data_IF_155456586799
#
_entry.id   IF_155456586799
#
_cell.length_a   1.000
_cell.length_b   1.000
_cell.length_c   1.000
_cell.angle_alpha   90.00
_cell.angle_beta   90.00
_cell.angle_gamma   90.00
#
_symmetry.space_group_name_H-M   'P 1'
#
loop_
_entity.id
_entity.type
_entity.pdbx_description
1 polymer ?
#
# COMPACT_ATOMS: atom_id res chain seq x y z
N UNK A 1 -18.64 2.51 -5.30
CA UNK A 1 -20.04 2.80 -4.63
C UNK A 1 -20.08 3.89 -3.92
N UNK A 2 -21.23 4.94 -4.14
CA UNK A 2 -21.49 5.87 -3.92
C UNK A 2 -22.98 5.46 -2.65
N UNK A 3 -23.65 4.92 -2.72
CA UNK A 3 -24.70 4.56 -2.27
C UNK A 3 -25.19 5.18 -0.91
N UNK A 4 -23.88 4.60 -0.21
CA UNK A 4 -23.84 4.89 1.43
C UNK A 4 -23.48 6.90 1.65
N UNK A 5 -22.97 7.19 0.62
CA UNK A 5 -22.57 8.54 1.20
C UNK A 5 -24.07 9.51 0.58
N UNK A 6 -24.98 8.82 -0.34
CA UNK A 6 -25.88 9.65 -0.82
C UNK A 6 -27.51 9.16 0.40
N UNK A 7 -27.46 8.05 0.04
CA UNK A 7 -27.97 7.91 2.05
C UNK A 7 -27.90 8.45 3.07
N UNK A 8 -27.05 8.71 3.53
CA UNK A 8 -26.32 9.19 4.75
C UNK A 8 -26.83 10.67 4.75
N UNK A 9 -26.49 11.10 2.78
CA UNK A 9 -26.84 12.97 2.97
C UNK A 9 -28.50 12.59 2.65
N UNK A 10 -29.34 11.52 2.48
CA UNK A 10 -30.99 11.92 2.09
C UNK A 10 -31.27 12.18 3.98
N UNK A 11 -30.45 11.44 4.58
CA UNK A 11 -30.97 10.88 6.18
C UNK A 11 -30.64 12.33 6.41
N UNK A 12 -29.85 12.90 6.55
CA UNK A 12 -28.85 14.61 6.79
C UNK A 12 -30.77 15.53 6.21
N UNK A 13 -30.61 15.50 5.15
CA UNK A 13 -31.76 16.13 4.67
C UNK A 13 -33.61 16.03 5.49
N UNK A 14 -33.61 14.84 5.80
CA UNK A 14 -34.78 14.33 5.98
C UNK A 14 -34.62 14.66 7.84
N UNK A 15 -33.81 14.76 8.70
CA UNK A 15 -33.81 14.97 10.08
C UNK A 15 -33.23 16.83 10.11
N UNK A 16 -32.22 17.40 9.41
CA UNK A 16 -32.12 18.35 9.51
C UNK A 16 -33.28 19.29 9.63
N UNK A 17 -33.29 20.56 10.63
CA UNK A 17 -33.96 21.61 10.46
C UNK A 17 -33.19 22.82 10.99
N UNK A 18 -31.92 23.25 10.86
CA UNK A 18 -31.34 23.90 10.84
C UNK A 18 -29.81 24.11 10.30
N UNK A 19 -29.32 25.21 9.74
CA UNK A 19 -28.40 25.30 8.46
C UNK A 19 -27.15 24.68 8.85
N UNK A 20 -26.51 23.87 7.99
CA UNK A 20 -25.63 22.95 8.78
C UNK A 20 -24.41 22.78 7.31
N UNK A 21 -23.42 22.70 7.40
CA UNK A 21 -22.62 22.38 6.30
C UNK A 21 -22.35 20.88 6.57
N UNK A 22 -22.34 20.12 5.18
CA UNK A 22 -22.16 19.19 4.70
C UNK A 22 -20.75 18.58 4.50
N UNK A 23 -19.82 18.10 5.33
CA UNK A 23 -18.46 17.94 5.19
C UNK A 23 -18.19 16.47 4.75
N UNK A 24 -17.66 16.17 3.50
CA UNK A 24 -17.20 14.44 2.73
C UNK A 24 -15.71 14.80 2.86
N UNK A 25 -15.81 13.71 4.40
CA UNK A 25 -14.58 13.15 4.15
C UNK A 25 -13.77 12.14 3.27
N UNK A 26 -14.84 11.34 3.26
CA UNK A 26 -14.33 10.06 2.49
C UNK A 26 -14.05 10.77 0.93
N UNK A 27 -13.08 9.94 0.66
CA UNK A 27 -12.36 9.68 -0.79
C UNK A 27 -13.52 9.23 -1.90
N UNK A 28 -13.89 10.15 -2.57
CA UNK A 28 -15.18 10.03 -3.39
C UNK A 28 -14.56 10.61 -5.18
N UNK A 29 -15.10 10.12 -5.97
CA UNK A 29 -15.01 10.73 -7.47
C UNK A 29 -15.76 11.93 -7.51
N UNK A 30 -14.46 13.07 -8.84
CA UNK A 30 -14.82 13.80 -9.01
C UNK A 30 -15.88 14.66 -9.39
N UNK A 31 -16.84 15.78 -8.39
CA UNK A 31 -18.09 16.20 -8.61
C UNK A 31 -18.85 15.29 -7.88
N UNK A 32 -18.54 14.55 -7.29
CA UNK A 32 -19.66 14.13 -5.69
C UNK A 32 -20.25 15.41 -4.99
N UNK A 33 -19.52 16.03 -4.51
CA UNK A 33 -19.84 17.64 -4.00
C UNK A 33 -20.99 18.19 -4.75
N UNK A 34 -20.88 18.07 -5.83
CA UNK A 34 -21.96 18.75 -6.53
C UNK A 34 -23.36 18.07 -6.41
N UNK A 35 -23.08 16.93 -7.04
CA UNK A 35 -24.17 16.12 -6.36
C UNK A 35 -24.92 15.74 -5.22
N UNK A 36 -24.04 15.85 -3.99
CA UNK A 36 -24.61 16.41 -2.88
C UNK A 36 -25.47 17.75 -2.91
N UNK A 37 -24.94 17.92 -3.55
CA UNK A 37 -25.66 20.14 -3.48
C UNK A 37 -27.04 19.66 -3.82
N UNK A 38 -26.92 19.18 -5.44
CA UNK A 38 -28.31 19.23 -5.89
C UNK A 38 -29.23 18.26 -5.83
N UNK A 39 -29.26 17.00 -4.62
CA UNK A 39 -29.70 16.04 -3.59
C UNK A 39 -30.63 17.30 -2.41
N UNK A 40 -29.35 18.20 -2.25
CA UNK A 40 -30.17 19.18 -1.22
C UNK A 40 -30.46 20.28 -1.71
N UNK A 41 -30.93 20.44 -2.36
CA UNK A 41 -31.33 21.51 -3.41
C UNK A 41 -32.66 21.94 -3.13
N UNK A 42 -33.67 20.94 -2.80
CA UNK A 42 -34.65 21.51 -2.00
C UNK A 42 -34.88 22.27 -0.63
N UNK A 43 -33.64 22.03 0.12
CA UNK A 43 -33.47 23.03 1.01
C UNK A 43 -32.37 23.56 1.02
N UNK A 44 -31.80 24.08 -0.17
CA UNK A 44 -30.61 25.08 -0.53
C UNK A 44 -30.26 25.58 0.93
N UNK A 45 -30.98 26.57 1.31
CA UNK A 45 -30.99 27.96 2.19
C UNK A 45 -30.40 27.09 3.64
N UNK A 46 -30.47 25.41 3.51
CA UNK A 46 -30.43 25.14 5.35
C UNK A 46 -28.98 24.55 4.80
N UNK A 47 -28.33 24.06 3.64
CA UNK A 47 -26.97 23.05 3.68
C UNK A 47 -25.72 23.86 2.73
N UNK A 48 -24.95 23.60 3.11
CA UNK A 48 -23.79 24.36 2.23
C UNK A 48 -22.88 22.75 2.52
N UNK A 49 -22.40 22.43 0.78
CA UNK A 49 -21.12 21.03 0.96
C UNK A 49 -20.06 21.53 0.89
N UNK A 50 -19.05 20.96 1.34
CA UNK A 50 -17.56 21.76 1.37
C UNK A 50 -17.04 19.88 1.00
N UNK A 51 -15.63 20.04 0.73
CA UNK A 51 -14.81 18.52 0.17
C UNK A 51 -13.37 18.98 0.74
N UNK A 52 -13.72 17.49 2.36
CA UNK A 52 -12.52 17.79 2.95
C UNK A 52 -11.99 16.72 2.86
N UNK A 53 -11.48 15.82 2.03
CA UNK A 53 -10.67 14.76 2.21
C UNK A 53 -9.63 14.68 3.09
N UNK A 54 -9.49 14.04 3.85
CA UNK A 54 -8.53 13.29 4.82
C UNK A 54 -7.20 12.39 3.89
N UNK A 55 -5.98 12.33 4.28
CA UNK A 55 -4.48 11.91 4.06
C UNK A 55 -4.15 10.88 4.57
N UNK A 56 -4.78 10.57 5.79
CA UNK A 56 -4.43 9.29 6.87
C UNK A 56 -3.88 8.44 6.08
N UNK A 57 -2.53 7.76 6.86
CA UNK A 57 -1.96 6.74 6.95
C UNK A 57 -2.47 5.55 7.44
N UNK A 58 -3.06 4.41 7.05
CA UNK A 58 -3.37 3.48 7.84
C UNK A 58 -2.51 2.55 9.06
N UNK A 59 -2.35 2.65 10.47
CA UNK A 59 -1.47 2.26 11.25
C UNK A 59 -1.04 3.59 12.22
N UNK A 60 -0.99 4.66 10.99
CA UNK A 60 -0.62 5.84 11.87
C UNK A 60 -1.46 7.20 11.87
N UNK A 61 -3.06 6.69 11.40
CA UNK A 61 -4.17 7.44 11.36
C UNK A 61 -4.02 8.74 12.60
N UNK A 62 -4.00 8.28 13.90
CA UNK A 62 -4.21 9.43 15.17
C UNK A 62 -2.91 10.17 14.88
N UNK A 63 -1.92 9.91 14.31
CA UNK A 63 -0.55 11.00 14.06
C UNK A 63 -0.88 11.76 12.95
N UNK A 64 -1.64 10.80 11.67
CA UNK A 64 -1.85 11.94 10.86
C UNK A 64 -2.85 12.69 10.86
N UNK A 65 -3.68 12.33 11.95
CA UNK A 65 -4.76 13.84 12.03
C UNK A 65 -4.06 14.49 12.56
N UNK A 66 -3.51 14.35 14.34
CA UNK A 66 -2.89 15.60 15.24
C UNK A 66 -1.90 16.71 14.39
N UNK A 67 -0.95 16.00 13.63
CA UNK A 67 -0.32 16.98 12.77
C UNK A 67 -0.25 16.18 11.11
N UNK A 68 -1.36 16.45 11.01
CA UNK A 68 -1.41 16.72 9.46
C UNK A 68 -0.46 17.63 8.42
N UNK A 69 0.30 17.12 7.45
CA UNK A 69 1.52 18.29 6.10
C UNK A 69 0.06 19.49 5.77
N UNK A 70 -0.78 18.61 5.93
CA UNK A 70 -1.76 20.19 4.96
C UNK A 70 -3.34 19.63 5.43
N UNK A 71 -4.34 20.31 5.11
CA UNK A 71 -5.71 20.53 5.33
C UNK A 71 -6.04 20.55 3.83
N UNK A 72 -6.91 19.89 3.11
CA UNK A 72 -7.10 20.85 2.13
C UNK A 72 -9.03 20.82 2.08
N UNK A 73 -9.25 21.95 1.73
CA UNK A 73 -10.70 22.85 1.89
C UNK A 73 -11.24 22.59 0.38
N UNK A 74 -12.31 22.23 0.00
CA UNK A 74 -13.05 22.71 -1.09
C UNK A 74 -14.11 23.36 -0.89
N UNK A 75 -14.28 24.46 -1.38
CA UNK A 75 -16.05 25.17 -1.44
C UNK A 75 -16.28 25.90 -2.73
N UNK A 76 -17.41 26.26 -3.58
CA UNK A 76 -17.59 26.81 -3.61
C UNK A 76 -18.40 28.45 -3.08
N UNK A 77 -17.99 28.96 -2.01
CA UNK A 77 -18.05 29.94 -1.40
C UNK A 77 -17.02 30.24 -0.18
N UNK A 78 -16.90 31.41 -0.23
CA UNK A 78 -15.75 32.11 1.18
C UNK A 78 -16.17 31.73 2.57
N UNK A 79 -17.81 32.32 2.93
CA UNK A 79 -17.97 32.01 4.32
C UNK A 79 -17.69 30.36 4.85
N UNK A 80 -17.49 29.27 3.91
CA UNK A 80 -17.50 27.89 4.26
C UNK A 80 -15.88 27.45 4.65
N UNK A 81 -15.05 28.36 4.10
CA UNK A 81 -13.32 28.51 3.91
C UNK A 81 -13.18 29.33 5.66
N UNK A 82 -14.18 30.15 5.86
CA UNK A 82 -13.83 30.90 7.44
C UNK A 82 -14.48 30.11 8.53
N UNK A 83 -15.21 29.28 8.31
CA UNK A 83 -15.96 28.06 8.76
C UNK A 83 -14.96 26.82 9.20
N UNK A 84 -14.42 26.29 8.48
CA UNK A 84 -13.43 25.32 8.18
C UNK A 84 -11.64 26.00 8.92
N UNK A 85 -11.27 26.86 8.26
CA UNK A 85 -10.31 27.27 9.12
C UNK A 85 -10.15 27.63 10.56
N UNK A 86 -11.50 28.40 11.11
CA UNK A 86 -11.42 28.04 12.28
C UNK A 86 -11.85 26.45 13.04
N UNK A 87 -12.65 26.04 12.69
CA UNK A 87 -12.35 24.73 12.94
C UNK A 87 -11.02 23.94 13.05
N UNK A 88 -10.20 24.24 12.27
CA UNK A 88 -8.88 23.37 12.18
C UNK A 88 -7.71 24.42 12.70
N UNK A 89 -8.12 25.83 13.16
CA UNK A 89 -7.09 26.19 13.89
C UNK A 89 -6.44 25.56 15.05
N UNK A 90 -6.74 24.44 15.88
CA UNK A 90 -5.56 23.58 16.17
C UNK A 90 -4.50 22.89 15.44
N UNK A 91 -4.81 22.60 14.30
CA UNK A 91 -3.82 21.81 14.04
C UNK A 91 -2.92 23.06 12.92
N UNK A 92 -3.47 24.06 12.40
CA UNK A 92 -3.14 25.30 11.38
C UNK A 92 -1.80 25.86 12.44
N UNK A 93 -1.97 26.12 13.99
CA UNK A 93 -1.26 26.80 14.57
C UNK A 93 0.37 25.32 15.34
N UNK A 94 -0.24 24.28 14.92
CA UNK A 94 1.26 23.12 14.77
C UNK A 94 1.88 23.44 13.37
N UNK A 95 1.12 23.90 12.36
CA UNK A 95 2.22 24.45 10.98
C UNK A 95 1.87 23.30 10.31
N UNK A 96 0.54 22.89 10.24
CA UNK A 96 -0.14 22.52 9.46
C UNK A 96 -0.59 23.84 8.33
N UNK A 97 -0.40 23.58 6.71
CA UNK A 97 -0.58 24.23 5.82
C UNK A 97 -2.28 24.20 5.09
N UNK A 98 -2.77 25.22 5.49
CA UNK A 98 -4.57 25.25 5.12
C UNK A 98 -4.43 25.56 3.92
N UNK A 99 -4.98 24.80 2.91
CA UNK A 99 -5.38 24.75 1.59
C UNK A 99 -7.08 24.77 1.08
N UNK A 100 -7.13 25.95 0.29
CA UNK A 100 -8.38 26.04 -0.18
C UNK A 100 -8.50 26.21 -1.75
N UNK A 101 -9.47 25.54 -2.39
CA UNK A 101 -9.72 25.29 -3.73
C UNK A 101 -11.34 25.07 -4.00
N UNK A 102 -12.00 24.42 -5.28
CA UNK A 102 -12.78 24.16 -5.54
C UNK A 102 -13.55 23.05 -4.91
N UNK A 103 -14.31 22.12 -4.70
CA UNK A 103 -15.32 20.95 -4.33
C UNK A 103 -14.38 20.11 -5.43
N UNK A 104 -14.61 20.19 -6.65
CA UNK A 104 -13.79 19.11 -7.46
C UNK A 104 -12.39 19.12 -7.38
N UNK A 105 -11.54 20.18 -7.16
CA UNK A 105 -10.23 20.34 -7.01
C UNK A 105 -9.92 19.74 -5.63
N UNK A 106 -10.78 19.78 -4.56
CA UNK A 106 -10.27 18.88 -3.69
C UNK A 106 -10.32 17.51 -3.78
N UNK A 107 -11.60 17.00 -4.48
CA UNK A 107 -11.65 15.65 -4.43
C UNK A 107 -10.80 15.13 -5.51
N UNK A 108 -10.23 16.04 -6.62
CA UNK A 108 -8.94 15.53 -7.68
C UNK A 108 -7.50 15.86 -6.63
N UNK A 109 -7.63 16.60 -5.90
CA UNK A 109 -6.09 16.75 -4.92
C UNK A 109 -5.82 15.06 -4.45
N UNK A 110 -6.64 14.42 -3.84
CA UNK A 110 -6.76 13.02 -3.03
C UNK A 110 -6.53 11.99 -3.74
N UNK A 111 -6.94 11.99 -5.21
CA UNK A 111 -6.90 11.05 -6.43
C UNK A 111 -5.51 10.91 -6.89
N UNK A 112 -5.02 12.49 -7.55
CA UNK A 112 -3.98 12.90 -7.62
C UNK A 112 -2.52 12.47 -6.93
N UNK A 113 -3.00 12.96 -5.54
CA UNK A 113 -1.88 12.40 -4.49
C UNK A 113 -1.50 11.14 -4.50
N UNK A 114 -2.97 10.00 -4.08
CA UNK A 114 -2.43 8.97 -4.03
C UNK A 114 -2.28 8.24 -5.35
N UNK A 115 -2.06 8.31 -6.59
CA UNK A 115 -1.79 7.79 -8.20
C UNK A 115 -0.61 8.50 -8.38
N UNK A 116 0.18 9.55 -7.76
CA UNK A 116 1.48 10.02 -7.93
C UNK A 116 2.24 9.13 -6.88
N UNK A 117 1.94 9.13 -5.51
CA UNK A 117 2.33 7.74 -4.52
C UNK A 117 2.78 6.11 -5.21
N UNK A 118 1.67 6.08 -5.76
CA UNK A 118 1.31 4.59 -6.27
C UNK A 118 2.53 4.80 -7.85
N UNK A 119 2.46 5.88 -8.40
CA UNK A 119 3.59 5.75 -9.45
C UNK A 119 5.13 5.66 -8.61
N UNK A 120 5.44 6.31 -7.63
CA UNK A 120 6.98 6.22 -6.92
C UNK A 120 7.26 4.98 -6.80
N UNK A 121 6.18 4.27 -6.03
CA UNK A 121 6.67 2.90 -5.79
C UNK A 121 6.91 1.74 -6.80
N UNK A 122 5.49 2.31 -7.77
CA UNK A 122 5.96 1.58 -8.79
C UNK A 122 7.18 1.46 -9.87
N UNK A 123 7.50 3.22 -9.80
CA UNK A 123 9.08 3.71 -10.43
C UNK A 123 9.96 2.74 -9.57
N UNK A 124 9.86 2.72 -8.77
CA UNK A 124 11.26 2.19 -8.07
C UNK A 124 11.49 0.60 -7.98
N UNK A 125 10.15 -0.31 -7.77
CA UNK A 125 9.75 -1.68 -8.58
C UNK A 125 10.68 -2.04 -9.52
N UNK A 126 9.94 -0.88 -10.76
CA UNK A 126 10.75 -1.47 -12.11
C UNK A 126 12.22 -1.29 -12.12
N UNK A 127 13.15 -0.16 -11.55
CA UNK A 127 14.24 0.51 -11.27
C UNK A 127 15.13 -1.35 -10.40
N UNK A 128 14.09 -1.64 -9.39
CA UNK A 128 14.58 -2.55 -8.63
C UNK A 128 14.99 -4.13 -9.80
N UNK A 129 13.99 -4.11 -10.61
CA UNK A 129 14.35 -5.33 -11.80
C UNK A 129 15.46 -5.24 -12.48
N UNK A 130 15.81 -4.33 -13.27
CA UNK A 130 17.23 -3.35 -14.01
C UNK A 130 18.49 -3.20 -12.67
N UNK A 131 18.15 -3.10 -11.55
CA UNK A 131 19.35 -3.47 -10.79
C UNK A 131 19.62 -4.99 -10.30
N UNK A 132 18.65 -5.94 -10.38
CA UNK A 132 19.19 -7.24 -10.45
C UNK A 132 19.64 -7.81 -11.47
N UNK A 133 20.05 -7.15 -12.12
CA UNK A 133 20.47 -7.50 -13.64
C UNK A 133 21.66 -6.96 -14.08
N UNK A 134 21.69 -5.44 -13.44
CA UNK A 134 23.36 -4.92 -13.36
C UNK A 134 23.83 -4.98 -12.84
N UNK A 135 23.69 -5.45 -11.99
CA UNK A 135 24.50 -5.73 -10.90
C UNK A 135 24.56 -4.44 -9.70
N UNK A 136 23.64 -3.73 -10.28
CA UNK A 136 23.37 -2.28 -8.79
C UNK A 136 22.60 -2.40 -7.90
N UNK A 137 22.65 -1.77 -6.84
CA UNK A 137 21.89 -2.33 -5.44
C UNK A 137 21.49 -0.78 -5.97
N UNK A 138 19.73 -1.25 -5.24
CA UNK A 138 18.68 -0.28 -5.47
C UNK A 138 18.51 0.69 -4.13
N UNK A 139 18.94 0.34 -3.12
CA UNK A 139 19.08 1.41 -2.04
C UNK A 139 19.82 2.45 -2.14
N UNK A 140 20.90 2.16 -3.36
CA UNK A 140 21.68 3.34 -3.54
C UNK A 140 21.34 4.41 -4.89
N UNK A 141 20.28 3.63 -5.72
CA UNK A 141 19.56 4.64 -6.57
C UNK A 141 18.54 5.12 -5.55
N UNK A 142 17.64 4.68 -4.53
CA UNK A 142 16.36 4.84 -4.40
C UNK A 142 16.92 5.91 -3.08
N UNK A 143 18.31 6.27 -2.53
CA UNK A 143 18.72 7.29 -1.30
C UNK A 143 19.88 8.23 -2.49
N UNK A 144 20.40 8.29 -3.64
CA UNK A 144 21.00 9.23 -4.85
C UNK A 144 19.44 9.61 -5.24
N UNK A 145 18.57 9.16 -5.46
CA UNK A 145 17.60 10.07 -6.20
C UNK A 145 16.61 10.79 -4.98
N UNK A 146 16.54 10.21 -3.68
CA UNK A 146 15.69 10.54 -2.72
C UNK A 146 16.34 11.55 -2.28
N UNK A 147 17.65 11.93 -1.92
CA UNK A 147 18.32 12.97 -1.89
C UNK A 147 17.72 14.48 -2.81
N UNK A 148 17.45 14.63 -4.00
CA UNK A 148 16.98 15.88 -4.18
C UNK A 148 15.77 16.21 -3.79
N UNK A 149 15.79 17.24 -3.12
CA UNK A 149 14.34 17.96 -2.92
C UNK A 149 12.96 17.69 -3.32
N UNK A 150 13.15 17.72 -5.05
CA UNK A 150 12.33 17.91 -5.96
C UNK A 150 11.73 16.74 -6.23
N UNK A 151 12.28 15.24 -5.60
CA UNK A 151 11.89 13.96 -5.54
C UNK A 151 11.29 13.62 -4.19
N UNK A 152 12.13 13.71 -2.90
CA UNK A 152 12.26 13.43 -2.17
C UNK A 152 12.28 11.55 -1.90
N UNK A 153 12.60 11.63 -0.53
CA UNK A 153 13.44 9.98 -0.54
C UNK A 153 11.88 9.18 0.05
N UNK A 154 10.91 9.73 0.06
CA UNK A 154 9.77 8.95 0.91
C UNK A 154 8.75 7.93 -0.44
N UNK A 155 8.17 6.84 -0.55
CA UNK A 155 8.10 6.08 -1.20
C UNK A 155 8.93 5.38 -2.38
N UNK A 156 10.40 5.94 -2.46
CA UNK A 156 11.33 5.09 -3.10
C UNK A 156 11.89 3.82 -2.12
N UNK A 157 10.87 2.77 -1.64
CA UNK A 157 11.48 1.30 -0.88
C UNK A 157 10.70 0.24 -2.08
N UNK A 158 11.93 -0.56 -2.65
CA UNK A 158 11.22 -1.49 -3.52
C UNK A 158 11.00 -2.28 -2.66
N UNK A 159 9.79 -3.01 -3.05
CA UNK A 159 8.86 -4.23 -2.36
C UNK A 159 8.01 -5.06 -3.48
N UNK A 160 7.29 -5.97 -2.92
CA UNK A 160 6.71 -6.97 -3.52
C UNK A 160 5.20 -6.04 -4.33
N UNK A 161 4.70 -5.52 -3.76
CA UNK A 161 4.25 -4.36 -4.92
C UNK A 161 3.18 -3.33 -3.79
N UNK A 162 2.68 -2.00 -4.63
CA UNK A 162 1.50 -1.61 -3.22
C UNK A 162 -0.07 -2.02 -3.18
N UNK A 163 -0.13 -2.08 -2.08
CA UNK A 163 -1.82 -2.88 -2.08
C UNK A 163 -2.17 -2.04 -1.01
N UNK A 164 -3.53 -2.60 -0.63
CA UNK A 164 -3.86 -1.75 0.75
C UNK A 164 -5.09 -1.27 0.19
N UNK A 165 -5.89 -0.72 1.05
CA UNK A 165 -7.80 0.07 0.49
C UNK A 165 -7.07 0.94 -0.25
N UNK A 166 -6.34 2.17 -0.34
CA UNK A 166 -6.66 3.09 -0.74
C UNK A 166 -5.70 3.23 -2.35
N UNK A 167 -4.33 2.43 -2.38
CA UNK A 167 -3.79 2.76 -3.60
C UNK A 167 -4.43 2.21 -4.90
N UNK A 168 -5.02 0.91 -4.72
CA UNK A 168 -5.38 -0.16 -5.82
C UNK A 168 -7.03 0.53 -6.38
N UNK A 169 -7.56 1.11 -5.49
CA UNK A 169 -8.78 1.95 -5.49
C UNK A 169 -8.52 2.82 -5.99
N UNK A 170 -7.73 3.90 -5.81
CA UNK A 170 -7.97 5.20 -5.89
C UNK A 170 -7.13 5.48 -7.45
N UNK A 171 -6.05 4.62 -7.66
CA UNK A 171 -5.31 4.91 -9.49
C UNK A 171 -6.89 4.25 -10.05
N UNK A 172 -7.76 3.63 -9.97
CA UNK A 172 -8.37 2.41 -10.40
C UNK A 172 -9.50 4.15 -10.64
N UNK A 173 -10.20 4.15 -9.76
CA UNK A 173 -11.22 5.91 -9.80
C UNK A 173 -10.80 6.98 -10.73
N UNK A 174 -9.27 7.07 -9.95
CA UNK A 174 -8.79 8.19 -10.95
C UNK A 174 -8.99 7.81 -12.56
N UNK A 175 -8.81 6.90 -12.99
CA UNK A 175 -8.73 6.53 -14.73
C UNK A 175 -10.41 6.64 -14.85
N UNK A 176 -11.38 6.09 -13.50
CA UNK A 176 -12.17 5.75 -14.35
C UNK A 176 -13.30 7.21 -14.13
N UNK A 177 -12.93 8.17 -13.66
CA UNK A 177 -13.26 9.70 -13.80
C UNK A 177 -12.71 10.41 -14.87
N UNK A 178 -11.43 10.20 -15.22
CA UNK A 178 -11.23 10.40 -16.82
C UNK A 178 -11.75 10.10 -18.04
N UNK A 179 -12.15 8.77 -17.95
CA UNK A 179 -12.46 7.80 -18.83
C UNK A 179 -14.05 9.03 -18.87
N UNK A 180 -14.58 9.38 -17.85
CA UNK A 180 -15.91 10.28 -18.20
C UNK A 180 -16.04 11.62 -19.08
N UNK A 181 -15.20 11.86 -18.59
CA UNK A 181 -14.20 13.18 -19.42
C UNK A 181 -13.59 12.91 -21.16
N UNK A 182 -13.39 11.60 -21.25
CA UNK A 182 -12.91 10.85 -22.35
C UNK A 182 -11.25 11.21 -22.44
N UNK A 183 -10.95 11.50 -21.16
CA UNK A 183 -9.42 11.93 -21.35
C UNK A 183 -8.62 10.40 -20.89
N UNK A 184 -7.52 10.23 -21.47
CA UNK A 184 -6.90 8.88 -21.08
C UNK A 184 -5.91 9.47 -20.09
N UNK A 185 -5.77 8.75 -19.03
CA UNK A 185 -4.61 8.63 -18.43
C UNK A 185 -3.40 7.76 -18.42
N UNK A 186 -2.64 7.98 -19.17
CA UNK A 186 -1.64 6.82 -19.89
C UNK A 186 -0.56 6.37 -18.40
N UNK A 187 -0.22 7.43 -18.21
CA UNK A 187 0.86 7.17 -17.12
C UNK A 187 0.37 6.57 -15.79
N UNK A 188 -0.83 6.84 -15.13
CA UNK A 188 -1.84 6.05 -14.36
C UNK A 188 -2.20 4.65 -14.76
N UNK A 189 -2.76 4.21 -15.73
CA UNK A 189 -3.21 3.07 -16.75
C UNK A 189 -1.76 2.42 -16.47
N UNK A 190 -0.46 2.52 -17.13
CA UNK A 190 1.04 2.27 -17.06
C UNK A 190 1.31 1.67 -15.39
N UNK A 191 1.19 2.20 -14.55
CA UNK A 191 1.15 1.95 -13.49
C UNK A 191 0.48 0.96 -12.50
N UNK A 192 -0.90 1.03 -13.15
CA UNK A 192 -1.52 -0.04 -12.70
C UNK A 192 -0.92 -1.24 -13.16
N UNK A 193 -0.89 -1.27 -14.43
CA UNK A 193 -0.25 -2.68 -14.97
C UNK A 193 0.83 -3.03 -14.59
N UNK A 194 1.87 -2.13 -14.40
CA UNK A 194 3.17 -2.66 -14.12
C UNK A 194 2.70 -3.50 -12.21
N UNK A 195 2.26 -2.50 -11.23
CA UNK A 195 2.34 -3.09 -10.23
C UNK A 195 1.40 -4.60 -10.54
N UNK A 196 0.53 -4.61 -11.44
CA UNK A 196 -0.37 -6.12 -11.27
C UNK A 196 0.75 -6.88 -12.00
N UNK A 197 1.72 -6.87 -13.24
CA UNK A 197 2.56 -7.67 -13.54
C UNK A 197 3.76 -7.84 -12.89
N UNK A 198 3.65 -7.67 -11.43
CA UNK A 198 5.05 -7.33 -10.78
C UNK A 198 4.68 -9.05 -10.00
N UNK A 199 3.72 -9.40 -9.56
CA UNK A 199 3.48 -10.32 -9.77
C UNK A 199 4.03 -11.54 -9.86
N UNK A 200 3.88 -11.62 -11.47
CA UNK A 200 4.47 -12.52 -12.10
C UNK A 200 6.47 -12.48 -12.21
N UNK A 201 6.58 -11.03 -11.69
CA UNK A 201 8.27 -11.28 -11.77
C UNK A 201 8.73 -11.90 -10.43
N UNK A 202 7.98 -11.68 -9.45
CA UNK A 202 8.18 -12.78 -8.23
C UNK A 202 7.96 -13.73 -8.06
N UNK A 203 7.10 -14.30 -8.77
CA UNK A 203 6.65 -15.53 -8.64
C UNK A 203 8.23 -16.62 -9.88
N UNK A 204 8.09 -16.02 -10.57
CA UNK A 204 9.43 -15.93 -11.74
C UNK A 204 10.35 -16.55 -10.85
N UNK A 205 10.85 -15.72 -9.83
CA UNK A 205 12.36 -15.47 -9.09
C UNK A 205 12.11 -16.43 -7.96
N UNK A 206 11.11 -16.70 -7.68
CA UNK A 206 10.80 -18.04 -6.45
C UNK A 206 10.68 -19.34 -7.54
N UNK A 207 10.82 -19.52 -8.66
CA UNK A 207 10.94 -20.54 -9.28
C UNK A 207 12.62 -20.57 -9.85
N UNK A 208 13.19 -19.85 -10.14
CA UNK A 208 14.67 -19.60 -10.05
C UNK A 208 15.62 -19.94 -8.66
N UNK A 209 14.91 -19.74 -7.63
CA UNK A 209 15.42 -19.71 -6.39
C UNK A 209 15.07 -21.45 -6.10
N UNK A 210 14.45 -21.90 -6.12
CA UNK A 210 13.57 -23.67 -5.84
C UNK A 210 13.83 -24.32 -6.97
N UNK A 211 14.14 -24.02 -8.15
CA UNK A 211 13.78 -24.59 -9.43
C UNK A 211 12.38 -24.45 -9.90
N UNK A 212 11.84 -25.53 -11.11
CA UNK A 212 10.40 -25.34 -11.78
C UNK A 212 9.53 -26.22 -11.06
N UNK A 213 9.64 -26.99 -10.67
CA UNK A 213 9.07 -27.41 -10.03
C UNK A 213 9.00 -27.23 -8.03
N UNK A 214 7.70 -26.92 -8.04
CA UNK A 214 7.76 -26.88 -6.70
C UNK A 214 7.12 -28.13 -6.13
N UNK A 215 6.66 -29.40 -6.08
CA UNK A 215 5.80 -30.10 -5.62
C UNK A 215 6.32 -30.64 -4.39
N UNK A 216 6.00 -30.59 -2.99
CA UNK A 216 6.38 -30.62 -1.78
C UNK A 216 7.69 -30.19 -1.61
N UNK A 217 7.62 -28.76 -2.20
CA UNK A 217 8.77 -27.55 -1.33
C UNK A 217 7.87 -26.71 -0.31
N UNK A 218 8.26 -26.54 0.73
CA UNK A 218 7.94 -26.15 1.76
C UNK A 218 8.57 -24.57 2.08
N UNK A 219 7.42 -23.42 1.71
CA UNK A 219 7.12 -22.12 2.02
C UNK A 219 6.68 -21.53 2.57
N UNK A 220 7.50 -20.98 3.42
CA UNK A 220 7.45 -20.08 4.64
C UNK A 220 6.88 -18.63 4.60
N UNK A 221 5.57 -17.57 4.57
CA UNK A 221 5.93 -16.25 4.48
C UNK A 221 5.56 -16.23 5.76
N UNK A 222 6.64 -14.94 6.26
CA UNK A 222 6.38 -14.17 7.31
C UNK A 222 5.71 -12.73 7.40
N UNK A 223 5.02 -12.54 7.58
CA UNK A 223 3.49 -11.25 7.24
C UNK A 223 2.91 -11.85 6.02
N UNK A 224 2.08 -11.54 5.98
CA UNK A 224 0.60 -11.69 4.42
C UNK A 224 -0.13 -10.43 4.92
N UNK A 225 -0.62 -9.34 5.29
CA UNK A 225 -0.79 -8.20 5.79
C UNK A 225 0.16 -6.99 4.15
N UNK A 226 -0.13 -6.26 3.84
CA UNK A 226 0.39 -5.29 2.71
C UNK A 226 1.42 -4.58 3.22
N UNK A 227 0.91 -3.95 4.44
CA UNK A 227 2.38 -3.24 5.36
C UNK A 227 2.46 -3.71 6.89
N UNK A 228 3.15 -3.47 7.55
CA UNK A 228 3.29 -3.71 9.25
C UNK A 228 1.90 -2.62 9.87
N UNK A 229 2.02 -2.73 11.09
CA UNK A 229 1.01 -2.08 12.03
C UNK A 229 -0.60 -2.17 11.42
N UNK A 230 -1.19 -2.98 10.80
CA UNK A 230 -2.40 -3.35 10.23
C UNK A 230 -2.77 -4.87 9.97
N UNK A 231 -3.91 -4.86 9.98
CA UNK A 231 -4.33 -6.39 9.75
C UNK A 231 -5.19 -6.36 8.00
N UNK A 232 -4.87 -4.65 7.67
CA UNK A 232 -5.38 -5.00 6.24
C UNK A 232 -5.03 -6.11 5.21
N UNK A 233 -5.33 -6.87 4.62
CA UNK A 233 -4.64 -7.51 3.62
C UNK A 233 -5.23 -7.57 2.19
N UNK A 234 -6.21 -6.37 2.22
CA UNK A 234 -6.93 -5.69 0.81
C UNK A 234 -5.55 -5.68 -0.61
N UNK A 235 -5.36 -6.17 -1.31
CA UNK A 235 -4.81 -6.32 -2.43
C UNK A 235 -2.89 -6.10 -2.04
N UNK A 236 -3.09 -7.19 -0.50
CA UNK A 236 -1.33 -7.70 -0.36
C UNK A 236 -1.66 -8.98 -1.43
N UNK A 237 0.04 -8.50 -1.50
CA UNK A 237 0.54 -9.70 -2.07
C UNK A 237 0.95 -11.37 -2.31
N UNK A 238 0.34 -11.19 -0.66
CA UNK A 238 0.15 -12.92 -0.25
C UNK A 238 -1.15 -13.49 -0.83
N UNK A 239 -2.01 -12.59 -1.02
CA UNK A 239 -3.68 -12.68 -1.64
C UNK A 239 -3.34 -13.81 -2.94
N UNK A 240 -2.45 -13.60 -3.75
CA UNK A 240 -2.28 -13.75 -5.27
C UNK A 240 -1.05 -15.06 -5.00
N UNK A 241 0.10 -14.43 -4.27
CA UNK A 241 1.30 -15.50 -3.99
C UNK A 241 0.95 -16.64 -3.47
N UNK A 242 0.31 -16.96 -2.40
CA UNK A 242 -0.20 -18.29 -1.64
C UNK A 242 -0.65 -19.23 -2.68
N UNK A 243 -1.98 -18.67 -3.21
CA UNK A 243 -2.99 -19.50 -3.97
C UNK A 243 -2.04 -20.32 -5.36
N UNK A 244 -1.03 -19.19 -5.64
CA UNK A 244 -0.62 -19.82 -7.13
C UNK A 244 0.80 -20.71 -6.54
N UNK A 245 1.43 -20.86 -5.45
CA UNK A 245 2.29 -21.39 -4.68
C UNK A 245 1.49 -22.79 -4.63
N UNK A 246 0.82 -23.04 -3.73
CA UNK A 246 -0.13 -23.88 -3.42
C UNK A 246 -0.66 -24.79 -4.63
N UNK A 247 -1.08 -24.15 -5.39
CA UNK A 247 -1.73 -24.41 -6.56
C UNK A 247 -0.33 -25.77 -7.54
N UNK A 248 0.65 -24.90 -7.41
CA UNK A 248 1.97 -25.71 -8.03
C UNK A 248 2.35 -26.48 -7.17
N UNK A 249 2.32 -26.91 -5.88
CA UNK A 249 2.11 -28.29 -5.55
C UNK A 249 2.75 -27.86 -4.11
N UNK A 250 3.45 -26.37 -3.95
CA UNK A 250 4.17 -26.41 -2.51
C UNK A 250 2.88 -26.79 -1.43
N UNK A 251 3.80 -26.40 -0.16
CA UNK A 251 3.38 -26.66 1.07
C UNK A 251 3.67 -25.22 1.74
N UNK A 252 2.94 -24.51 1.86
CA UNK A 252 2.81 -23.10 2.44
C UNK A 252 2.58 -23.18 3.94
N UNK A 253 3.02 -22.81 4.74
CA UNK A 253 3.06 -21.99 6.16
C UNK A 253 3.04 -20.27 6.00
N UNK A 254 2.27 -19.89 7.03
CA UNK A 254 2.61 -18.36 6.93
C UNK A 254 2.47 -18.16 8.88
N UNK A 255 2.83 -17.17 9.01
CA UNK A 255 3.07 -16.04 10.51
C UNK A 255 2.50 -14.84 9.91
N UNK A 256 1.86 -14.28 10.53
CA UNK A 256 1.49 -12.39 10.48
C UNK A 256 1.33 -12.21 12.08
N UNK A 257 1.67 -11.17 12.76
CA UNK A 257 1.38 -10.73 13.75
C UNK A 257 0.00 -10.41 13.93
N UNK A 258 -0.37 -9.73 13.00
CA UNK A 258 -1.92 -8.60 13.33
C UNK A 258 -3.17 -9.16 11.66
N UNK A 259 -2.17 -10.05 10.69
CA UNK A 259 -3.05 -10.37 9.62
C UNK A 259 -4.35 -11.32 9.95
N UNK A 260 -5.34 -11.78 9.17
CA UNK A 260 -6.66 -12.53 9.40
C UNK A 260 -5.90 -13.86 9.35
N UNK A 261 -5.87 -14.58 10.56
CA UNK A 261 -5.50 -16.25 10.63
C UNK A 261 -6.16 -17.46 9.79
N UNK A 262 -7.26 -17.28 9.53
CA UNK A 262 -8.55 -17.86 8.33
C UNK A 262 -8.08 -17.41 7.10
N UNK A 263 -7.82 -16.86 6.46
CA UNK A 263 -8.22 -15.65 5.06
C UNK A 263 -7.33 -16.98 4.54
N UNK A 264 -6.75 -18.02 4.50
CA UNK A 264 -5.97 -19.09 3.53
C UNK A 264 -6.62 -20.06 4.52
N UNK A 265 -7.56 -20.61 5.19
CA UNK A 265 -8.31 -21.49 5.43
C UNK A 265 -8.74 -22.61 4.64
N UNK A 266 -9.56 -22.34 3.53
CA UNK A 266 -9.55 -23.45 2.53
C UNK A 266 -9.14 -23.51 1.41
N UNK A 267 -7.73 -22.99 1.76
CA UNK A 267 -6.83 -23.57 0.33
C UNK A 267 -5.83 -24.58 0.92
N UNK A 268 -5.83 -25.70 0.10
CA UNK A 268 -5.53 -26.82 0.19
C UNK A 268 -3.91 -27.18 0.39
N UNK A 269 -3.26 -26.85 1.38
CA UNK A 269 -1.79 -27.61 1.61
C UNK A 269 -1.27 -25.78 2.37
N UNK A 270 -1.76 -25.42 2.53
CA UNK A 270 -1.51 -24.19 3.11
C UNK A 270 -1.77 -23.93 4.65
N UNK A 271 -1.13 -23.42 5.47
CA UNK A 271 -1.35 -23.59 7.11
C UNK A 271 -0.39 -22.68 8.06
N UNK A 272 -2.00 -21.87 8.70
CA UNK A 272 -1.69 -20.72 9.74
C UNK A 272 -0.07 -21.44 10.68
N UNK A 273 0.75 -20.70 11.14
CA UNK A 273 1.36 -21.13 12.47
C UNK A 273 1.18 -19.72 13.60
N UNK A 274 1.29 -19.79 14.53
CA UNK A 274 1.01 -19.17 15.62
C UNK A 274 2.75 -17.97 16.23
N UNK A 275 3.50 -18.33 15.70
CA UNK A 275 5.02 -18.30 15.72
C UNK A 275 6.18 -18.43 14.61
N UNK A 276 7.23 -17.15 15.13
CA UNK A 276 8.21 -17.80 14.01
C UNK A 276 8.60 -19.01 13.77
N UNK A 277 9.00 -19.71 14.61
CA UNK A 277 9.98 -20.74 14.64
C UNK A 277 8.81 -21.76 14.38
N UNK A 278 7.92 -22.08 14.40
CA UNK A 278 6.96 -23.09 14.14
C UNK A 278 6.72 -22.82 12.52
N UNK A 279 6.64 -21.40 12.57
CA UNK A 279 6.72 -21.20 10.69
C UNK A 279 7.79 -21.63 9.99
N UNK A 280 8.81 -21.00 10.37
CA UNK A 280 10.15 -21.53 9.51
C UNK A 280 10.64 -22.74 9.78
N UNK A 281 10.38 -23.89 10.52
CA UNK A 281 10.94 -25.02 11.21
C UNK A 281 11.58 -25.91 10.19
N UNK A 282 10.89 -26.10 8.82
CA UNK A 282 11.06 -27.16 8.42
C UNK A 282 10.91 -26.50 6.93
N UNK A 283 11.53 -25.21 6.26
CA UNK A 283 11.29 -24.64 5.42
C UNK A 283 12.55 -24.33 3.94
N UNK A 284 11.92 -25.27 2.72
CA UNK A 284 13.05 -24.67 1.59
C UNK A 284 12.89 -23.25 1.54
N UNK A 285 12.31 -22.66 1.61
CA UNK A 285 12.36 -21.19 1.29
C UNK A 285 11.61 -20.18 2.31
N UNK A 286 12.07 -19.13 2.93
CA UNK A 286 11.19 -18.18 3.54
C UNK A 286 10.95 -17.07 2.99
N UNK A 287 10.18 -16.28 2.78
CA UNK A 287 9.45 -14.91 2.30
C UNK A 287 9.31 -14.04 3.19
N UNK A 288 9.96 -12.66 3.34
CA UNK A 288 9.74 -11.96 3.71
C UNK A 288 9.05 -10.84 3.50
N UNK A 289 7.68 -10.67 3.88
CA UNK A 289 6.16 -10.11 2.80
C UNK A 289 5.75 -9.07 3.27
N UNK A 290 6.11 -8.60 4.39
CA UNK A 290 5.42 -7.39 5.47
C UNK A 290 7.17 -7.45 6.27
N UNK A 291 7.15 -5.76 6.28
CA UNK A 291 8.05 -5.56 7.13
C UNK A 291 7.77 -5.01 9.08
N UNK A 292 7.62 -6.02 9.72
CA UNK A 292 7.08 -6.29 10.72
C UNK A 292 8.34 -6.24 11.58
N UNK A 293 8.17 -5.16 12.76
CA UNK A 293 9.78 -5.28 13.17
C UNK A 293 10.37 -6.60 13.91
N UNK A 294 9.26 -7.07 14.44
CA UNK A 294 9.70 -8.73 15.20
C UNK A 294 10.56 -9.49 13.88
N UNK A 295 10.87 -9.39 12.67
CA UNK A 295 11.29 -10.06 11.92
C UNK A 295 12.54 -9.51 11.40
N UNK A 296 12.64 -8.35 12.08
CA UNK A 296 14.01 -7.41 11.64
C UNK A 296 15.23 -7.98 12.38
N UNK A 297 15.37 -9.40 13.24
CA UNK A 297 16.58 -9.74 14.39
C UNK A 297 16.19 -11.55 14.18
N UNK A 298 15.47 -11.88 13.67
CA UNK A 298 15.37 -13.64 13.09
C UNK A 298 17.26 -14.41 13.12
N UNK A 299 17.09 -14.98 14.28
CA UNK A 299 18.57 -15.81 13.56
C UNK A 299 18.01 -16.97 13.24
N UNK A 300 17.96 -16.78 11.54
CA UNK A 300 17.37 -18.06 10.98
C UNK A 300 17.98 -19.51 11.05
N UNK A 301 19.47 -19.76 11.45
CA UNK A 301 20.21 -20.33 11.66
C UNK A 301 19.51 -21.33 13.00
N UNK A 302 19.52 -20.83 13.64
CA UNK A 302 18.53 -21.87 14.82
C UNK A 302 17.28 -22.14 15.19
N UNK A 303 16.26 -21.52 14.13
CA UNK A 303 15.12 -21.86 13.54
C UNK A 303 14.67 -22.82 12.89
N UNK A 304 15.50 -23.10 11.84
CA UNK A 304 15.07 -23.40 10.84
C UNK A 304 16.30 -25.02 10.81
N UNK A 305 15.43 -26.13 10.82
CA UNK A 305 15.92 -27.34 10.52
C UNK A 305 16.60 -27.52 9.67
N UNK A 306 15.94 -27.65 8.38
CA UNK A 306 16.95 -27.70 6.33
C UNK A 306 17.72 -26.93 6.71
N UNK A 307 19.29 -27.32 6.59
CA UNK A 307 20.54 -26.40 6.69
C UNK A 307 20.65 -26.01 4.93
N UNK A 308 20.03 -25.91 4.21
CA UNK A 308 19.91 -25.49 2.67
C UNK A 308 18.51 -24.53 2.49
N UNK A 309 18.03 -24.11 3.72
CA UNK A 309 17.00 -23.15 3.44
C UNK A 309 17.58 -21.63 3.09
N UNK A 310 16.52 -21.45 2.01
CA UNK A 310 17.19 -19.71 1.55
C UNK A 310 16.12 -18.84 2.30
N UNK A 311 16.19 -17.73 2.01
CA UNK A 311 15.74 -16.27 2.19
C UNK A 311 14.87 -15.40 1.44
N UNK A 312 14.27 -15.21 1.03
CA UNK A 312 13.86 -14.16 0.15
C UNK A 312 12.85 -12.92 0.67
N UNK A 313 14.02 -12.09 0.42
CA UNK A 313 13.47 -10.82 1.14
C UNK A 313 13.00 -9.67 0.70
N UNK A 314 11.47 -9.58 0.23
CA UNK A 314 10.81 -8.61 -0.14
C UNK A 314 10.44 -6.95 -0.12
N UNK A 315 11.30 -7.03 1.27
CA UNK A 315 11.43 -5.57 1.55
C UNK A 315 12.76 -5.32 2.34
N UNK A 316 14.05 -6.30 1.52
CA UNK A 316 15.44 -5.42 1.77
C UNK A 316 15.30 -4.90 3.82
N UNK A 317 14.88 -5.73 4.44
CA UNK A 317 14.97 -5.99 5.88
C UNK A 317 16.73 -6.82 6.25
N UNK A 318 17.42 -7.02 6.11
CA UNK A 318 18.39 -7.73 6.53
C UNK A 318 19.51 -6.97 5.35
N UNK A 319 20.98 -6.43 6.04
CA UNK A 319 21.84 -6.80 5.72
C UNK A 319 22.34 -7.74 4.57
N UNK A 320 22.74 -7.55 3.44
CA UNK A 320 23.04 -8.68 2.16
C UNK A 320 24.63 -9.65 2.70
N UNK A 321 25.20 -8.30 3.13
CA UNK A 321 26.78 -8.62 3.29
C UNK A 321 26.75 -9.64 5.19
N UNK A 322 25.93 -9.41 5.85
CA UNK A 322 25.44 -10.24 6.91
C UNK A 322 24.73 -11.47 6.86
N UNK A 323 24.08 -11.13 5.78
CA UNK A 323 23.22 -12.58 5.59
C UNK A 323 24.60 -13.63 4.75
N UNK A 324 25.30 -13.03 4.21
CA UNK A 324 26.43 -13.90 3.15
C UNK A 324 27.38 -14.49 4.72
N UNK A 325 28.10 -13.37 5.40
CA UNK A 325 29.22 -13.59 6.34
C UNK A 325 28.64 -15.22 7.35
N UNK A 326 26.99 -14.75 7.59
CA UNK A 326 26.07 -15.64 7.76
C UNK A 326 26.11 -16.74 7.20
N UNK A 327 26.52 -16.84 5.92
CA UNK A 327 26.43 -18.64 5.15
C UNK A 327 25.00 -18.81 4.74
N UNK A 328 24.08 -17.92 4.65
CA UNK A 328 22.39 -18.06 4.11
C UNK A 328 21.92 -17.54 3.23
N UNK A 329 21.82 -18.41 2.24
CA UNK A 329 21.64 -18.25 1.09
C UNK A 329 19.96 -17.53 0.88
N UNK A 330 20.87 -15.76 1.29
CA UNK A 330 19.85 -14.58 0.51
C UNK A 330 19.34 -14.26 -0.48
N UNK A 331 18.88 -13.71 -1.10
CA UNK A 331 18.13 -13.44 -2.20
C UNK A 331 16.87 -12.09 -1.72
N UNK A 332 17.32 -10.97 -2.41
CA UNK A 332 16.45 -9.60 -2.19
C UNK A 332 15.81 -8.56 -3.23
N UNK A 333 15.04 -7.88 -2.90
CA UNK A 333 14.40 -7.32 -4.53
C UNK A 333 15.79 -6.48 -4.70
N UNK A 334 15.97 -6.17 -6.08
CA UNK A 334 16.55 -4.67 -6.38
C UNK A 334 18.10 -4.72 -6.21
N UNK A 335 18.50 -6.11 -5.45
CA UNK A 335 20.01 -6.29 -5.33
C UNK A 335 20.42 -7.77 -6.55
N UNK A 336 21.61 -7.79 -6.43
CA UNK A 336 22.41 -8.77 -7.53
C UNK A 336 22.43 -9.79 -6.33
N UNK A 337 22.24 -10.96 -6.92
CA UNK A 337 22.05 -12.41 -6.05
C UNK A 337 23.29 -12.82 -5.78
N UNK A 338 23.55 -12.66 -4.28
CA UNK A 338 24.85 -13.34 -3.62
C UNK A 338 24.97 -14.58 -3.94
N UNK A 339 25.77 -14.58 -4.73
CA UNK A 339 26.38 -16.51 -5.05
C UNK A 339 27.87 -16.22 -4.01
N UNK A 340 26.90 -17.65 -2.65
CA UNK A 340 27.51 -17.80 -2.01
C UNK A 340 29.01 -18.58 -2.10
N UNK A 341 28.84 -19.08 -3.62
CA UNK A 341 30.01 -20.31 -3.93
C UNK A 341 30.45 -19.50 -5.41
N UNK A 342 30.76 -18.49 -5.33
CA UNK A 342 31.94 -17.28 -6.57
C UNK A 342 32.80 -17.45 -5.93
N UNK A 343 33.82 -18.69 -6.28
CA UNK A 343 35.59 -17.82 -5.46
C UNK A 343 36.33 -16.69 -6.04
#
# INVERSE_FOLDING_TARGET
DLSYVYKCTKEILKYSKRKKIIVTKSTVPIGTGDEIEKLLAKKKKLFNVVSNPEFLREGEAIRDFRYPDRIVIGSNEKKQFNIMKKLYTPLINKGSKFFTTSRRGAELIKYASNAFLATKITFINELANLCEKSGVNIEDISLGMGSDNRIGSRFLRAGPAYGGSCFPKDTKGLVSAAERYKINLSVVKSVIKSNQDRFNLLTKRIHKILGSNLRNKRISFLGVTFKPNTDDMRDSSSLKMIPYLTKKGAIVTYYDPSGEKNVFKKIKNCFYKKDIKSNCFSSDLIILLTEWDEFKSINFKNIVKNKKFKVYDLRNLYNAEEMKKNKIRYYSVGRPDINLFQK
#
